data_IF_135318242714
#
_entry.id   IF_135318242714
#
_cell.length_a   1.000
_cell.length_b   1.000
_cell.length_c   1.000
_cell.angle_alpha   90.00
_cell.angle_beta   90.00
_cell.angle_gamma   90.00
#
_symmetry.space_group_name_H-M   'P 1'
#
loop_
_entity.id
_entity.type
_entity.pdbx_description
1 polymer ?
#
# COMPACT_ATOMS: atom_id res chain seq x y z
N UNK A 1 10.13 10.01 18.86
CA UNK A 1 11.34 10.04 17.77
C UNK A 1 11.76 9.09 17.06
N UNK A 2 12.09 7.77 17.98
CA UNK A 2 12.56 6.28 17.48
C UNK A 2 14.27 7.20 17.16
N UNK A 3 14.68 7.84 17.61
CA UNK A 3 15.60 8.62 17.52
C UNK A 3 16.14 8.26 19.26
N UNK A 4 16.79 7.31 19.99
CA UNK A 4 17.85 7.18 21.17
C UNK A 4 18.49 8.10 21.61
N UNK A 5 19.39 8.85 20.72
CA UNK A 5 19.94 9.95 21.08
C UNK A 5 18.94 11.64 21.08
N UNK A 6 17.83 11.36 20.81
CA UNK A 6 16.95 12.26 21.22
C UNK A 6 15.97 12.21 22.89
N UNK A 7 16.26 10.93 23.12
CA UNK A 7 15.06 10.62 24.35
C UNK A 7 15.13 9.50 25.23
N UNK A 8 14.42 8.89 25.90
CA UNK A 8 14.67 8.27 26.74
C UNK A 8 14.64 6.25 26.15
N UNK A 9 15.03 5.87 26.52
CA UNK A 9 15.18 4.69 25.87
C UNK A 9 15.46 4.14 24.72
N UNK A 10 14.90 2.69 23.60
CA UNK A 10 15.27 2.72 22.49
C UNK A 10 14.21 3.18 21.44
N UNK A 11 13.20 4.21 21.79
CA UNK A 11 12.27 4.48 21.31
C UNK A 11 12.49 6.18 21.28
N UNK A 12 13.58 6.44 21.63
CA UNK A 12 13.84 8.00 22.28
C UNK A 12 12.51 9.21 22.63
N UNK A 13 11.95 8.23 23.79
CA UNK A 13 10.97 9.05 24.03
C UNK A 13 11.14 10.17 24.74
N UNK A 14 10.49 11.40 24.17
CA UNK A 14 10.56 13.04 24.81
C UNK A 14 8.98 13.17 25.99
N UNK A 15 9.23 13.52 26.87
CA UNK A 15 7.92 13.58 28.12
C UNK A 15 7.59 15.29 27.79
N UNK A 16 7.10 15.47 27.96
CA UNK A 16 5.98 17.07 27.85
C UNK A 16 7.00 17.86 27.03
N UNK A 17 7.00 17.37 25.63
CA UNK A 17 7.52 18.16 24.74
C UNK A 17 6.53 18.66 23.60
N UNK A 18 7.43 19.26 22.74
CA UNK A 18 6.37 19.83 21.65
C UNK A 18 7.42 19.36 20.09
N UNK A 19 6.64 19.07 19.19
CA UNK A 19 7.03 18.81 17.42
C UNK A 19 7.01 19.99 16.72
N UNK A 20 8.26 20.72 16.29
CA UNK A 20 7.82 21.98 15.66
C UNK A 20 8.14 21.42 14.25
N UNK A 21 7.14 22.10 13.48
CA UNK A 21 6.84 21.72 11.80
C UNK A 21 6.87 23.20 11.43
N UNK A 22 7.77 22.84 10.42
CA UNK A 22 8.20 24.56 9.23
C UNK A 22 8.18 23.75 7.84
N UNK A 23 7.51 24.01 7.04
CA UNK A 23 7.32 24.21 5.48
C UNK A 23 7.12 22.07 5.38
N UNK A 24 6.45 21.82 5.71
CA UNK A 24 6.02 20.40 5.87
C UNK A 24 7.25 19.60 6.37
N UNK A 25 8.03 19.97 7.03
CA UNK A 25 9.39 19.18 7.53
C UNK A 25 9.37 19.38 9.23
N UNK A 26 9.71 18.55 10.62
CA UNK A 26 9.70 18.46 11.29
C UNK A 26 10.96 18.74 11.39
N UNK A 27 11.22 20.20 12.22
CA UNK A 27 12.61 20.89 12.38
C UNK A 27 13.16 20.85 13.98
N UNK A 28 12.35 20.42 14.93
CA UNK A 28 12.93 20.16 15.93
C UNK A 28 11.92 19.42 16.96
N UNK A 29 12.13 18.68 18.17
CA UNK A 29 11.46 17.58 18.70
C UNK A 29 11.85 18.08 20.09
N UNK A 30 11.38 19.25 21.12
CA UNK A 30 12.37 19.04 22.84
C UNK A 30 10.76 20.24 23.51
N UNK A 31 11.44 20.63 24.84
CA UNK A 31 10.44 21.67 25.44
C UNK A 31 9.40 22.21 25.01
N UNK A 32 8.09 22.37 25.64
CA UNK A 32 7.28 23.27 25.15
C UNK A 32 7.69 24.37 25.53
N UNK A 33 7.10 25.50 24.92
CA UNK A 33 7.37 26.86 24.43
C UNK A 33 7.75 28.02 23.33
N UNK A 34 8.15 26.94 22.42
CA UNK A 34 8.43 27.46 20.97
C UNK A 34 7.07 28.65 20.69
N UNK A 35 7.35 29.81 19.65
CA UNK A 35 6.81 30.29 19.28
C UNK A 35 6.60 29.79 17.84
N UNK A 36 5.10 29.92 17.16
CA UNK A 36 4.32 29.36 15.96
C UNK A 36 3.38 29.79 15.72
N UNK A 37 3.03 29.78 14.51
CA UNK A 37 1.73 30.34 13.67
C UNK A 37 0.54 30.08 14.27
N UNK A 38 0.44 28.76 14.25
CA UNK A 38 -0.33 27.69 14.56
C UNK A 38 -0.12 26.35 15.44
N UNK A 39 -0.33 26.31 16.67
CA UNK A 39 -0.58 25.30 17.74
C UNK A 39 -1.44 24.43 18.03
N UNK A 40 -1.36 22.96 17.81
CA UNK A 40 -2.07 22.15 18.18
C UNK A 40 -1.70 21.47 19.41
N UNK A 41 -2.71 21.14 20.59
CA UNK A 41 -2.58 20.77 22.00
C UNK A 41 -3.19 19.29 21.80
N UNK A 42 -2.17 18.73 21.90
CA UNK A 42 -2.26 17.03 22.43
C UNK A 42 -2.80 16.43 23.14
N UNK A 43 -3.26 17.49 23.73
CA UNK A 43 -3.68 17.01 25.69
C UNK A 43 -3.37 15.78 26.25
N UNK A 44 -1.80 15.89 25.86
CA UNK A 44 -1.31 14.29 26.77
C UNK A 44 -1.31 13.35 26.25
N UNK A 45 -1.51 13.36 24.81
CA UNK A 45 -1.87 12.09 24.32
C UNK A 45 -0.12 12.04 23.56
N UNK A 46 0.42 10.88 23.11
CA UNK A 46 1.77 10.59 22.40
C UNK A 46 1.22 11.21 21.30
N UNK A 47 2.42 11.58 20.81
CA UNK A 47 2.66 11.74 19.05
C UNK A 47 4.02 11.46 18.58
N UNK A 48 3.48 9.83 17.64
CA UNK A 48 4.41 9.16 16.99
C UNK A 48 4.49 9.80 15.49
N UNK A 49 6.01 9.08 14.83
CA UNK A 49 5.84 9.26 13.53
C UNK A 49 4.62 8.08 12.87
N UNK A 50 4.26 8.56 11.29
CA UNK A 50 3.31 7.80 11.33
C UNK A 50 3.75 6.71 10.80
N UNK A 51 2.76 5.70 10.78
CA UNK A 51 3.14 4.11 10.34
C UNK A 51 3.26 4.32 9.19
N UNK A 52 4.62 3.02 8.62
CA UNK A 52 4.43 2.79 7.11
C UNK A 52 4.11 1.00 7.24
N UNK A 53 3.48 1.16 5.81
CA UNK A 53 2.86 0.02 5.28
C UNK A 53 3.78 -0.30 4.03
N UNK A 54 5.00 -1.51 4.10
CA UNK A 54 5.71 -1.37 2.79
C UNK A 54 5.27 -2.58 1.94
N UNK A 55 3.89 -2.84 2.44
CA UNK A 55 3.57 -4.04 1.54
C UNK A 55 1.93 -4.29 1.27
N UNK A 56 1.68 -3.67 0.46
CA UNK A 56 -0.13 -3.75 0.43
C UNK A 56 -0.27 -3.88 -1.39
N UNK A 57 -1.63 -4.75 -1.25
CA UNK A 57 -2.04 -4.72 -2.69
C UNK A 57 -3.51 -4.00 -2.98
N UNK A 58 -3.80 -2.43 -2.95
CA UNK A 58 -4.98 -1.35 -2.28
C UNK A 58 -5.76 -2.03 -3.93
N UNK A 59 -5.35 -2.19 -4.77
CA UNK A 59 -5.75 -2.13 -6.20
C UNK A 59 -6.65 -3.53 -6.55
N UNK A 60 -7.59 -3.77 -6.39
CA UNK A 60 -8.36 -5.06 -6.31
C UNK A 60 -9.98 -5.04 -6.26
N UNK A 61 -10.91 -5.85 -6.73
CA UNK A 61 -12.13 -5.74 -6.58
C UNK A 61 -12.71 -6.91 -6.46
N UNK A 62 -13.75 -7.60 -6.18
CA UNK A 62 -13.90 -8.70 -5.09
C UNK A 62 -13.81 -8.94 -3.63
N UNK A 63 -14.52 -10.07 -3.41
CA UNK A 63 -15.01 -10.37 -1.92
C UNK A 63 -14.20 -11.82 -2.02
N UNK A 64 -13.54 -11.73 -0.63
CA UNK A 64 -13.21 -13.18 -0.44
C UNK A 64 -13.94 -13.91 0.98
N UNK A 65 -14.78 -13.43 1.25
CA UNK A 65 -15.31 -14.00 2.77
C UNK A 65 -16.28 -15.18 2.67
N UNK A 66 -16.33 -15.87 1.90
CA UNK A 66 -16.52 -17.50 1.23
C UNK A 66 -15.51 -18.30 1.25
N UNK A 67 -14.01 -18.06 0.75
CA UNK A 67 -13.17 -18.65 1.11
C UNK A 67 -12.70 -18.80 2.76
N UNK A 68 -12.21 -17.43 3.38
CA UNK A 68 -12.45 -17.36 4.84
C UNK A 68 -13.17 -18.27 5.51
N UNK A 69 -14.70 -18.33 5.03
CA UNK A 69 -15.72 -18.90 5.96
C UNK A 69 -15.41 -20.45 5.59
N UNK A 70 -14.62 -20.89 4.72
CA UNK A 70 -14.50 -22.06 4.36
C UNK A 70 -12.87 -22.98 4.57
N UNK A 71 -12.12 -21.96 5.09
CA UNK A 71 -11.26 -22.27 6.03
C UNK A 71 -11.50 -22.07 7.24
N UNK A 72 -12.23 -21.30 8.01
CA UNK A 72 -12.52 -21.85 9.31
C UNK A 72 -13.16 -22.74 9.28
N UNK A 73 -14.23 -23.42 8.57
CA UNK A 73 -14.31 -24.75 8.38
C UNK A 73 -13.69 -25.81 8.71
N UNK A 74 -12.19 -25.66 8.57
CA UNK A 74 -11.42 -26.66 8.34
C UNK A 74 -10.94 -27.23 6.72
N UNK A 75 -11.70 -26.43 6.07
CA UNK A 75 -11.71 -27.34 4.60
C UNK A 75 -10.45 -26.74 3.29
N UNK A 76 -9.68 -27.23 2.56
CA UNK A 76 -8.48 -26.81 2.56
C UNK A 76 -8.44 -25.81 1.69
N UNK A 77 -7.13 -25.02 1.60
CA UNK A 77 -7.47 -23.75 0.72
C UNK A 77 -6.92 -24.37 -1.01
N UNK A 78 -7.03 -24.08 -1.83
CA UNK A 78 -6.93 -24.75 -2.79
C UNK A 78 -6.44 -23.66 -4.03
N UNK A 79 -5.85 -22.72 -3.67
CA UNK A 79 -5.64 -21.10 -4.59
C UNK A 79 -6.98 -20.44 -4.60
N UNK A 80 -7.95 -20.87 -5.32
CA UNK A 80 -9.24 -20.27 -6.00
C UNK A 80 -9.65 -19.20 -5.55
N UNK A 81 -9.15 -18.13 -4.50
CA UNK A 81 -9.33 -16.99 -3.96
C UNK A 81 -8.58 -16.06 -4.38
N UNK A 82 -7.44 -16.12 -5.29
CA UNK A 82 -7.19 -15.26 -5.83
C UNK A 82 -7.11 -14.95 -7.04
N UNK A 83 -7.92 -16.00 -7.47
CA UNK A 83 -8.36 -16.30 -9.16
C UNK A 83 -9.93 -15.42 -9.25
N UNK A 84 -10.26 -15.50 -7.99
CA UNK A 84 -11.77 -14.39 -7.98
C UNK A 84 -11.34 -13.04 -7.95
N UNK A 85 -10.60 -12.56 -6.71
CA UNK A 85 -9.69 -11.43 -7.09
C UNK A 85 -9.30 -11.31 -8.36
N UNK A 86 -8.46 -11.38 -9.33
CA UNK A 86 -8.05 -11.38 -10.43
C UNK A 86 -9.40 -11.26 -11.75
N UNK A 87 -10.95 -12.32 -11.63
CA UNK A 87 -11.58 -12.16 -12.13
C UNK A 87 -12.38 -10.96 -11.84
N UNK A 88 -12.83 -10.26 -10.85
CA UNK A 88 -13.22 -9.10 -10.21
C UNK A 88 -12.58 -8.34 -10.78
N UNK A 89 -11.33 -7.56 -10.19
CA UNK A 89 -10.35 -6.55 -10.77
C UNK A 89 -10.33 -6.85 -11.89
N UNK A 90 -10.03 -7.35 -12.64
CA UNK A 90 -9.77 -7.41 -14.58
C UNK A 90 -11.62 -6.58 -14.92
N UNK A 91 -12.71 -7.33 -14.24
CA UNK A 91 -13.87 -6.85 -14.53
C UNK A 91 -14.73 -5.51 -14.28
N UNK A 92 -13.56 -5.12 -13.46
CA UNK A 92 -14.29 -3.58 -12.39
C UNK A 92 -14.00 -2.27 -13.37
N UNK A 93 -14.59 -1.40 -13.47
CA UNK A 93 -14.02 -0.04 -14.11
C UNK A 93 -13.05 0.42 -13.24
N UNK A 94 -11.79 1.39 -14.01
CA UNK A 94 -10.88 2.29 -13.41
C UNK A 94 -11.29 2.92 -12.26
N UNK A 95 -12.43 3.90 -12.56
CA UNK A 95 -12.99 4.97 -11.50
C UNK A 95 -13.67 4.11 -10.66
N UNK A 96 -14.37 2.63 -10.58
CA UNK A 96 -14.54 1.94 -9.56
C UNK A 96 -13.17 1.07 -8.62
N UNK A 97 -12.28 0.81 -9.36
CA UNK A 97 -10.88 0.82 -8.32
C UNK A 97 -10.14 1.79 -7.70
N UNK A 98 -10.48 3.03 -8.41
CA UNK A 98 -9.24 3.90 -7.93
C UNK A 98 -10.08 4.48 -6.50
N UNK A 99 -12.04 4.37 -7.03
CA UNK A 99 -12.86 4.75 -5.19
C UNK A 99 -12.52 3.94 -4.19
N UNK A 100 -12.39 2.42 -4.80
CA UNK A 100 -11.83 1.51 -3.32
C UNK A 100 -10.63 1.53 -3.19
N UNK A 101 -9.65 1.98 -4.38
CA UNK A 101 -8.08 2.23 -3.54
C UNK A 101 -8.40 3.53 -2.23
N UNK A 102 -9.22 4.93 -2.70
CA UNK A 102 -9.35 6.14 -1.84
C UNK A 102 -9.99 5.00 -0.10
N UNK A 103 -11.22 4.64 -0.19
CA UNK A 103 -11.45 4.13 0.35
C UNK A 103 -10.76 3.19 1.58
N UNK A 104 -10.05 2.22 1.15
CA UNK A 104 -8.86 1.41 1.88
C UNK A 104 -7.90 2.69 2.51
N UNK A 105 -7.44 3.38 1.36
CA UNK A 105 -6.07 4.27 2.31
C UNK A 105 -7.25 5.46 3.21
N UNK A 106 -8.50 5.88 3.37
CA UNK A 106 -8.78 6.36 3.94
C UNK A 106 -8.91 5.65 5.40
N UNK A 107 -9.26 4.49 5.03
CA UNK A 107 -8.83 3.20 6.67
C UNK A 107 -7.79 3.63 7.04
N UNK A 108 -6.85 3.27 6.54
CA UNK A 108 -5.24 3.09 6.82
C UNK A 108 -5.08 4.33 7.44
N UNK A 109 -5.00 5.46 7.00
CA UNK A 109 -5.02 6.75 7.37
C UNK A 109 -5.83 7.09 9.04
N UNK A 110 -6.72 6.22 9.12
CA UNK A 110 -7.44 6.53 10.11
C UNK A 110 -6.81 5.80 11.49
N UNK A 111 -6.29 4.52 10.77
CA UNK A 111 -5.46 3.65 11.35
C UNK A 111 -4.16 4.21 11.91
N UNK A 112 -3.59 5.63 11.06
CA UNK A 112 -2.71 5.95 11.41
C UNK A 112 -1.39 5.59 10.85
N UNK A 113 -1.65 5.24 9.55
CA UNK A 113 -0.45 4.63 8.87
C UNK A 113 -0.64 5.93 7.49
N UNK A 114 0.85 6.67 7.56
CA UNK A 114 0.93 7.49 6.69
C UNK A 114 1.54 6.97 5.41
N UNK A 115 2.24 6.22 5.17
CA UNK A 115 2.90 6.13 4.14
C UNK A 115 3.22 4.52 3.95
N UNK A 116 2.26 4.13 2.55
CA UNK A 116 1.37 2.73 1.95
C UNK A 116 2.47 2.92 0.68
N UNK A 117 3.18 1.50 0.66
CA UNK A 117 3.36 1.15 -0.25
C UNK A 117 2.07 0.36 -1.30
N UNK A 118 2.16 0.43 -2.74
CA UNK A 118 0.84 -0.18 -3.64
C UNK A 118 1.50 -0.94 -4.80
N UNK A 119 1.54 -2.62 -4.39
CA UNK A 119 1.66 -3.64 -5.72
C UNK A 119 0.31 -3.55 -6.57
N UNK A 120 0.57 -3.87 -7.89
CA UNK A 120 0.02 -4.29 -8.52
C UNK A 120 -0.23 -5.78 -8.21
N UNK A 121 -0.58 -6.45 -9.25
CA UNK A 121 -0.53 -8.38 -9.53
C UNK A 121 -2.02 -8.59 -9.66
N UNK A 122 -3.01 -8.27 -10.05
CA UNK A 122 -4.24 -8.94 -9.65
C UNK A 122 -4.75 -8.58 -11.52
N UNK A 123 -4.29 -8.12 -11.93
CA UNK A 123 -4.43 -7.64 -13.08
C UNK A 123 -3.67 -8.77 -14.35
N UNK A 124 -2.76 -8.93 -14.46
CA UNK A 124 -1.97 -10.62 -14.55
C UNK A 124 -2.21 -10.10 -16.33
N UNK A 125 -2.61 -9.29 -17.20
CA UNK A 125 -2.57 -8.53 -18.79
C UNK A 125 -1.56 -7.59 -18.82
N UNK A 126 -1.28 -7.29 -19.39
CA UNK A 126 -0.22 -5.85 -19.89
C UNK A 126 -1.45 -4.35 -19.46
N UNK A 127 -2.56 -4.76 -19.99
CA UNK A 127 -3.30 -3.63 -19.98
C UNK A 127 -3.99 -3.26 -18.28
N UNK A 128 -4.53 -4.38 -17.97
CA UNK A 128 -4.19 -4.36 -16.56
C UNK A 128 -3.74 -3.97 -15.24
N UNK A 129 -2.42 -4.68 -15.65
CA UNK A 129 -1.11 -3.93 -14.52
C UNK A 129 -1.09 -3.09 -15.17
N UNK A 130 -0.97 -2.30 -15.95
CA UNK A 130 -0.50 -0.72 -16.56
C UNK A 130 -2.11 -0.02 -15.87
N UNK A 131 -2.82 -0.45 -15.66
CA UNK A 131 -4.06 0.26 -15.13
C UNK A 131 -4.27 0.58 -13.60
N UNK A 132 -3.32 -0.75 -13.13
CA UNK A 132 -3.45 -0.72 -11.83
C UNK A 132 -2.38 -0.20 -11.07
N UNK A 133 -1.31 -0.02 -11.90
CA UNK A 133 0.00 0.96 -11.47
C UNK A 133 -0.32 2.24 -11.90
N UNK A 134 -1.37 2.63 -12.78
CA UNK A 134 -1.62 4.04 -12.81
C UNK A 134 -2.74 4.43 -11.72
N UNK A 135 -3.59 3.63 -11.22
CA UNK A 135 -4.27 4.00 -10.34
C UNK A 135 -3.35 4.16 -8.79
N UNK A 136 -2.19 3.06 -8.36
CA UNK A 136 -1.39 3.19 -7.40
C UNK A 136 -0.62 4.46 -7.31
N UNK A 137 0.19 5.00 -8.68
CA UNK A 137 0.73 6.11 -8.59
C UNK A 137 -0.06 7.18 -8.36
N UNK A 138 -0.99 7.12 -8.85
CA UNK A 138 -2.28 8.66 -8.52
C UNK A 138 -2.32 8.91 -6.63
N UNK A 139 -2.31 7.40 -6.59
CA UNK A 139 -2.52 7.95 -4.82
C UNK A 139 -1.08 7.54 -3.42
N UNK A 140 -0.16 7.07 -4.62
CA UNK A 140 1.03 7.04 -3.20
C UNK A 140 2.16 7.12 -4.39
N UNK A 141 3.46 7.72 -3.93
CA UNK A 141 4.84 7.79 -4.78
C UNK A 141 5.13 6.58 -4.64
N UNK A 142 4.83 5.10 -3.55
CA UNK A 142 5.17 3.94 -3.31
C UNK A 142 4.70 2.61 -4.29
N UNK A 143 4.70 3.41 -5.94
CA UNK A 143 3.73 2.39 -6.88
C UNK A 143 4.82 1.24 -7.08
N UNK A 144 4.50 0.25 -6.86
CA UNK A 144 5.24 -1.36 -7.13
C UNK A 144 4.93 -2.25 -8.58
N UNK A 145 5.54 -2.57 -9.40
CA UNK A 145 4.59 -3.39 -10.40
C UNK A 145 4.97 -5.01 -9.94
N UNK A 146 3.90 -6.11 -10.07
CA UNK A 146 4.67 -7.06 -9.20
C UNK A 146 3.75 -7.76 -10.59
N UNK A 147 3.90 -7.74 -11.52
CA UNK A 147 3.00 -8.54 -12.71
C UNK A 147 3.27 -10.12 -12.19
N UNK A 148 4.07 -10.90 -12.05
CA UNK A 148 4.05 -11.82 -11.65
C UNK A 148 3.80 -13.11 -10.16
N UNK A 149 2.40 -12.21 -9.91
CA UNK A 149 2.01 -12.37 -8.61
C UNK A 149 1.16 -13.95 -8.47
N UNK A 150 0.77 -14.33 -9.93
CA UNK A 150 0.18 -15.57 -10.04
C UNK A 150 1.28 -15.96 -11.50
N UNK A 151 0.28 -17.26 -11.85
CA UNK A 151 -0.03 -17.44 -12.98
C UNK A 151 -1.17 -17.63 -13.64
N UNK A 152 -1.90 -16.82 -14.20
CA UNK A 152 -3.14 -16.60 -14.97
C UNK A 152 -3.59 -17.74 -15.75
N UNK A 153 -4.62 -18.37 -15.69
CA UNK A 153 -5.93 -19.34 -16.02
C UNK A 153 -5.00 -19.64 -17.36
N UNK A 154 -4.67 -18.39 -18.53
CA UNK A 154 -4.89 -18.53 -20.02
C UNK A 154 -3.73 -18.92 -20.22
N UNK A 155 -2.34 -18.90 -19.29
CA UNK A 155 -1.04 -19.41 -18.97
C UNK A 155 -0.89 -20.32 -18.72
N UNK A 156 -1.66 -21.80 -18.22
CA UNK A 156 -1.67 -22.83 -17.35
C UNK A 156 -0.46 -23.51 -18.56
N UNK A 157 0.51 -24.16 -17.71
CA UNK A 157 1.45 -24.96 -18.50
C UNK A 157 2.17 -24.13 -19.59
N UNK A 158 2.34 -22.59 -19.17
CA UNK A 158 3.42 -22.28 -20.27
C UNK A 158 3.76 -20.77 -19.42
N UNK A 159 4.33 -21.18 -17.99
CA UNK A 159 4.73 -20.05 -17.54
C UNK A 159 5.98 -19.48 -17.90
N UNK A 160 6.68 -19.91 -18.95
CA UNK A 160 7.66 -19.55 -19.37
C UNK A 160 7.76 -18.07 -20.70
N UNK A 161 6.32 -18.40 -21.09
CA UNK A 161 5.86 -17.66 -21.84
C UNK A 161 5.26 -16.59 -21.21
N UNK A 162 4.93 -16.49 -20.24
CA UNK A 162 3.98 -15.76 -19.42
C UNK A 162 5.57 -14.89 -18.75
N UNK A 163 6.06 -15.24 -18.24
CA UNK A 163 7.16 -14.43 -17.47
C UNK A 163 8.06 -13.25 -18.62
N UNK A 164 8.05 -14.10 -19.72
CA UNK A 164 8.36 -13.77 -21.18
C UNK A 164 7.53 -11.83 -21.26
N UNK A 165 5.92 -12.96 -21.47
CA UNK A 165 5.11 -11.11 -21.28
C UNK A 165 5.69 -10.09 -20.11
N UNK A 166 5.43 -10.81 -18.72
CA UNK A 166 6.09 -10.12 -17.92
C UNK A 166 7.35 -9.37 -17.81
N UNK A 167 8.48 -9.71 -18.40
CA UNK A 167 9.80 -8.98 -18.40
C UNK A 167 9.84 -8.03 -20.09
N UNK A 168 8.99 -8.27 -20.57
CA UNK A 168 9.10 -7.31 -21.33
C UNK A 168 8.34 -6.81 -21.72
N UNK A 169 7.13 -7.22 -22.40
CA UNK A 169 5.69 -6.20 -22.44
C UNK A 169 5.03 -5.14 -21.21
N UNK A 170 5.29 -6.01 -20.15
CA UNK A 170 4.62 -5.29 -19.25
C UNK A 170 5.37 -4.24 -18.30
N UNK A 171 6.64 -4.82 -18.18
CA UNK A 171 7.51 -4.12 -17.34
C UNK A 171 8.04 -2.97 -18.42
N UNK A 172 8.11 -3.00 -20.02
CA UNK A 172 8.15 -1.99 -20.85
C UNK A 172 7.12 -0.92 -20.73
N UNK A 173 6.05 -1.42 -20.16
CA UNK A 173 5.06 -0.63 -20.65
C UNK A 173 4.75 0.49 -19.21
N UNK A 174 5.43 -0.31 -18.03
CA UNK A 174 5.25 0.35 -16.31
C UNK A 174 6.92 1.07 -16.00
N UNK A 175 7.61 1.05 -17.17
CA UNK A 175 8.89 1.44 -16.34
C UNK A 175 9.06 2.99 -16.23
N UNK A 176 8.18 3.85 -16.85
CA UNK A 176 7.98 5.07 -16.22
C UNK A 176 7.21 5.74 -15.24
N UNK A 177 6.35 4.80 -14.75
CA UNK A 177 5.27 5.03 -13.78
C UNK A 177 5.17 4.26 -12.75
N UNK A 178 5.66 3.34 -12.52
CA UNK A 178 6.55 2.12 -11.03
C UNK A 178 7.50 2.72 -10.70
N UNK A 179 7.57 2.80 -9.32
CA UNK A 179 8.81 3.43 -8.84
C UNK A 179 9.75 1.74 -8.27
N UNK A 180 9.17 1.01 -8.37
CA UNK A 180 9.62 -0.31 -7.70
C UNK A 180 9.25 -1.59 -8.67
N UNK A 181 9.80 -3.08 -8.63
CA UNK A 181 9.56 -3.65 -9.45
C UNK A 181 10.06 -4.58 -8.14
N UNK A 182 8.38 -5.78 -8.31
CA UNK A 182 9.02 -7.36 -6.80
C UNK A 182 8.79 -8.41 -7.87
#
# INVERSE_FOLDING_TARGET
TNDPALGRGSLGIVENACVIIADDVVVAVGPAGAVADRRIDAGGACVLPGFVDSHTHLVFAGDRSEEFTARMDGRPYDGGGIQVTTDATRATSTARLDALVRERLAEAHRAGTTTIEIKSGYGLTVDDEVRSVDIARAHTSEATFLGAHLLPREYAGRADDYIALVCNDMLCRVAGTAKWVD
#
